data_IF_928972655203
#
_entry.id   IF_928972655203
#
_cell.length_a   1.000
_cell.length_b   1.000
_cell.length_c   1.000
_cell.angle_alpha   90.00
_cell.angle_beta   90.00
_cell.angle_gamma   90.00
#
_symmetry.space_group_name_H-M   'P 1'
#
loop_
_entity.id
_entity.type
_entity.pdbx_description
1 polymer ?
#
# COMPACT_ATOMS: atom_id res chain seq x y z
N UNK A 1 38.41 53.71 33.82
CA UNK A 1 39.00 52.45 33.21
C UNK A 1 38.59 51.04 33.96
N UNK A 2 37.14 50.10 34.25
CA UNK A 2 37.14 49.17 34.76
C UNK A 2 37.30 47.93 33.78
N UNK A 3 38.65 47.40 34.60
CA UNK A 3 39.23 45.90 33.71
C UNK A 3 38.51 45.08 34.16
N UNK A 4 37.94 44.15 32.87
CA UNK A 4 36.94 43.40 32.84
C UNK A 4 37.56 42.18 33.43
N UNK A 5 36.80 41.21 34.10
CA UNK A 5 36.83 40.01 34.83
C UNK A 5 36.24 38.91 34.10
N UNK A 6 36.99 37.98 33.60
CA UNK A 6 36.55 36.58 33.28
C UNK A 6 35.96 35.97 33.82
N UNK A 7 35.75 35.90 35.10
CA UNK A 7 35.35 34.70 36.64
C UNK A 7 33.84 35.19 36.89
N UNK A 8 33.27 36.23 36.86
CA UNK A 8 32.46 36.92 36.91
C UNK A 8 31.09 36.66 35.53
N UNK A 9 31.78 36.17 34.76
CA UNK A 9 30.73 35.37 33.71
C UNK A 9 30.30 33.64 33.34
N UNK A 10 29.87 33.16 33.37
CA UNK A 10 29.70 31.61 33.63
C UNK A 10 29.86 31.01 32.22
N UNK A 11 30.96 30.69 32.23
CA UNK A 11 31.85 29.86 30.89
C UNK A 11 30.88 28.33 30.78
N UNK A 12 30.16 28.17 29.53
CA UNK A 12 29.06 27.35 29.22
C UNK A 12 30.11 25.59 29.76
N UNK A 13 29.81 24.76 30.18
CA UNK A 13 29.87 23.44 29.91
C UNK A 13 31.14 22.73 29.32
N UNK A 14 32.21 23.21 30.18
CA UNK A 14 33.73 21.97 29.11
C UNK A 14 33.37 21.12 29.38
N UNK A 15 32.80 19.96 29.41
CA UNK A 15 33.41 18.62 29.89
C UNK A 15 32.40 17.87 28.35
N UNK A 16 31.87 18.72 27.11
CA UNK A 16 31.03 17.76 26.28
C UNK A 16 31.60 18.80 24.68
N UNK A 17 32.76 19.50 25.01
CA UNK A 17 33.18 19.79 23.72
C UNK A 17 32.16 20.45 22.59
N UNK A 18 30.75 20.84 22.36
CA UNK A 18 29.88 20.87 21.75
C UNK A 18 29.56 22.60 21.82
N UNK A 19 30.01 23.26 21.37
CA UNK A 19 29.86 24.95 21.04
C UNK A 19 28.51 24.86 20.39
N UNK A 20 27.74 25.58 21.41
CA UNK A 20 26.22 26.00 20.50
C UNK A 20 24.90 25.49 20.72
N UNK A 21 24.25 24.95 21.36
CA UNK A 21 23.33 24.53 22.23
C UNK A 21 22.79 24.90 23.62
N UNK A 22 21.70 25.88 23.55
CA UNK A 22 21.07 26.57 24.63
C UNK A 22 19.49 25.98 24.74
N UNK A 23 18.86 25.40 25.50
CA UNK A 23 17.66 25.06 26.09
C UNK A 23 16.84 26.39 25.89
N UNK A 24 15.66 26.56 24.98
CA UNK A 24 14.82 27.22 24.64
C UNK A 24 13.87 27.44 25.89
N UNK A 25 13.64 28.02 26.70
CA UNK A 25 12.56 28.13 27.37
C UNK A 25 11.45 27.45 27.20
N UNK A 26 10.73 26.98 28.44
CA UNK A 26 9.52 26.51 28.74
C UNK A 26 8.58 27.03 28.42
N UNK A 27 7.89 26.78 27.02
CA UNK A 27 6.62 27.49 26.37
C UNK A 27 5.20 26.70 27.00
N UNK A 28 4.92 27.70 27.54
CA UNK A 28 3.50 27.33 28.23
C UNK A 28 2.70 26.83 27.16
N UNK A 29 1.64 25.78 27.42
CA UNK A 29 0.99 24.86 26.15
C UNK A 29 0.02 25.02 26.18
N UNK A 30 -0.01 26.46 24.91
CA UNK A 30 -1.23 26.98 24.75
C UNK A 30 -1.02 27.67 23.14
N UNK A 31 -0.13 27.27 22.48
CA UNK A 31 0.26 28.07 21.24
C UNK A 31 1.10 26.74 20.16
N UNK A 32 0.75 25.93 20.06
CA UNK A 32 1.16 24.58 19.69
C UNK A 32 -0.15 23.86 19.61
N UNK A 33 -1.10 24.30 18.39
CA UNK A 33 -2.21 23.53 18.21
C UNK A 33 -1.11 22.79 16.37
N UNK A 34 -0.46 21.98 17.30
CA UNK A 34 -0.56 21.07 15.72
C UNK A 34 -2.18 20.73 14.71
N UNK A 35 -2.07 21.53 13.81
CA UNK A 35 -3.17 20.82 12.79
C UNK A 35 -3.87 19.47 12.62
N UNK A 36 -4.95 19.03 13.28
CA UNK A 36 -5.07 17.82 13.17
C UNK A 36 -4.60 17.03 12.56
N UNK A 37 -4.62 15.99 12.89
CA UNK A 37 -3.50 14.75 11.64
C UNK A 37 -4.43 15.30 10.06
N UNK A 38 -2.77 15.27 9.42
CA UNK A 38 -2.72 15.75 7.95
C UNK A 38 -3.44 14.39 7.55
N UNK A 39 -5.19 14.51 6.66
CA UNK A 39 -5.84 13.93 5.78
C UNK A 39 -5.24 12.92 4.99
N UNK A 40 -3.49 13.65 4.48
CA UNK A 40 -3.34 13.07 3.64
C UNK A 40 -2.56 11.60 4.03
N UNK A 41 -2.99 11.26 5.06
CA UNK A 41 -2.80 9.82 5.15
C UNK A 41 -3.27 8.58 4.58
N UNK A 42 -4.67 9.04 4.58
CA UNK A 42 -6.14 7.91 3.73
C UNK A 42 -5.19 7.41 2.39
N UNK A 43 -5.89 6.56 2.00
CA UNK A 43 -5.29 5.99 0.53
C UNK A 43 -6.46 6.57 -0.04
N UNK A 44 -7.89 6.77 0.39
CA UNK A 44 -8.85 7.70 -1.27
C UNK A 44 -8.22 9.04 -1.57
N UNK A 45 -7.77 9.92 -0.92
CA UNK A 45 -6.48 10.93 -1.18
C UNK A 45 -5.76 11.02 -2.50
N UNK A 46 -5.28 9.53 -2.43
CA UNK A 46 -4.07 9.33 -3.05
C UNK A 46 -4.77 8.52 -4.83
N UNK A 47 -5.89 7.93 -4.74
CA UNK A 47 -6.73 8.17 -5.63
C UNK A 47 -6.78 9.17 -7.45
N UNK A 48 -5.59 9.53 -7.38
CA UNK A 48 -5.42 10.86 -8.52
C UNK A 48 -5.44 10.68 -9.68
N UNK A 49 -6.20 10.10 -10.53
CA UNK A 49 -5.88 9.62 -11.90
C UNK A 49 -5.39 10.96 -13.13
N UNK A 50 -4.23 10.45 -13.33
CA UNK A 50 -3.45 10.98 -14.12
C UNK A 50 -3.42 10.31 -15.15
N UNK A 51 -4.23 10.97 -16.39
CA UNK A 51 -3.78 10.44 -17.60
C UNK A 51 -2.61 10.36 -18.24
N UNK A 52 -1.82 8.88 -18.18
CA UNK A 52 -0.33 9.61 -19.17
C UNK A 52 -0.23 9.24 -20.21
N UNK A 53 -1.74 8.73 -21.06
CA UNK A 53 -1.43 8.73 -22.79
C UNK A 53 -3.20 8.65 -22.98
N UNK A 54 -2.90 8.72 -24.57
CA UNK A 54 -4.69 9.01 -24.80
C UNK A 54 -4.91 7.58 -24.68
N UNK A 55 -6.26 7.13 -23.76
CA UNK A 55 -6.71 5.99 -23.24
C UNK A 55 -6.03 5.15 -21.84
N UNK A 56 -5.35 5.75 -21.70
CA UNK A 56 -4.70 4.81 -20.40
C UNK A 56 -4.88 6.30 -19.20
N UNK A 57 -5.40 5.59 -18.27
CA UNK A 57 -5.18 6.83 -16.59
C UNK A 57 -4.89 5.78 -15.55
N UNK A 58 -3.61 6.54 -15.11
CA UNK A 58 -3.30 5.60 -13.34
C UNK A 58 -4.07 6.22 -12.65
N UNK A 59 -5.30 5.43 -11.70
CA UNK A 59 -5.64 6.15 -10.99
C UNK A 59 -4.83 6.11 -9.17
N UNK A 60 -4.06 4.83 -9.26
CA UNK A 60 -2.93 4.84 -7.97
C UNK A 60 -1.57 4.46 -8.27
N UNK A 61 -0.53 4.96 -7.67
CA UNK A 61 0.59 4.41 -7.87
C UNK A 61 1.23 4.45 -6.39
N UNK A 62 1.81 3.74 -5.50
CA UNK A 62 1.97 3.57 -4.42
C UNK A 62 3.49 3.82 -4.57
N UNK A 63 4.44 3.79 -5.26
CA UNK A 63 5.44 3.64 -5.55
C UNK A 63 5.74 5.80 -5.75
N UNK A 64 4.92 6.11 -5.68
CA UNK A 64 4.70 7.84 -6.89
C UNK A 64 3.78 8.78 -5.56
N UNK A 65 4.66 9.59 -4.89
CA UNK A 65 3.56 10.48 -4.26
C UNK A 65 4.25 12.35 -4.18
N UNK A 66 3.25 13.29 -4.52
CA UNK A 66 3.28 14.37 -4.94
C UNK A 66 3.98 15.07 -6.08
N UNK A 67 2.80 15.37 -7.05
CA UNK A 67 2.92 16.24 -7.75
C UNK A 67 2.59 17.58 -7.37
N UNK A 68 3.55 18.35 -7.00
CA UNK A 68 2.44 19.98 -6.70
C UNK A 68 2.42 20.25 -7.63
N UNK A 69 1.14 20.88 -8.45
CA UNK A 69 0.85 21.65 -9.64
C UNK A 69 1.47 23.26 -9.37
N UNK A 70 2.41 23.87 -9.47
CA UNK A 70 2.33 25.24 -9.53
C UNK A 70 1.73 25.41 -11.47
N UNK A 71 1.04 26.49 -10.88
CA UNK A 71 0.19 26.71 -12.75
C UNK A 71 1.24 27.75 -13.64
N UNK A 72 1.68 27.20 -14.28
CA UNK A 72 2.18 27.86 -15.87
C UNK A 72 3.52 27.23 -16.18
N UNK A 73 4.24 26.25 -16.74
CA UNK A 73 5.03 26.20 -17.80
C UNK A 73 5.30 24.82 -17.82
N UNK A 74 5.72 24.50 -19.07
CA UNK A 74 6.05 23.31 -19.50
C UNK A 74 7.70 22.94 -19.04
N UNK A 75 7.46 22.30 -17.92
CA UNK A 75 8.44 21.03 -17.44
C UNK A 75 8.56 20.11 -17.02
N UNK A 76 8.13 18.77 -17.11
CA UNK A 76 8.11 17.56 -16.36
C UNK A 76 9.30 17.36 -15.64
N UNK A 77 9.73 17.83 -14.55
CA UNK A 77 10.80 17.79 -13.69
C UNK A 77 10.80 16.25 -12.55
N UNK A 78 11.61 15.34 -13.37
CA UNK A 78 11.15 14.15 -12.84
C UNK A 78 12.10 13.86 -11.36
N UNK A 79 11.81 12.88 -10.38
CA UNK A 79 12.63 12.50 -9.45
C UNK A 79 12.19 13.31 -8.38
N UNK A 80 11.68 12.27 -7.28
CA UNK A 80 12.46 11.36 -6.39
C UNK A 80 11.72 10.23 -5.47
N UNK A 81 12.38 9.10 -5.87
CA UNK A 81 11.89 7.63 -4.52
C UNK A 81 12.31 8.36 -3.17
N UNK A 82 11.89 8.76 -2.16
CA UNK A 82 12.13 9.73 -1.28
C UNK A 82 10.90 9.58 0.31
N UNK A 83 10.30 8.24 0.27
CA UNK A 83 9.73 8.00 1.21
C UNK A 83 9.34 6.89 1.35
N UNK A 84 10.36 5.83 2.20
CA UNK A 84 10.20 3.99 2.88
C UNK A 84 9.19 3.85 1.81
N UNK A 85 9.69 3.12 0.67
CA UNK A 85 9.27 1.72 0.11
C UNK A 85 8.32 0.80 0.46
N UNK A 86 8.03 1.38 2.25
CA UNK A 86 7.05 0.27 3.33
C UNK A 86 5.28 0.63 3.06
N UNK A 87 5.48 2.02 3.51
CA UNK A 87 4.21 2.73 4.43
C UNK A 87 2.95 2.71 3.45
N UNK A 88 3.14 2.17 1.56
CA UNK A 88 1.78 2.35 0.83
C UNK A 88 2.03 0.64 0.13
N UNK A 89 3.65 0.05 -0.01
CA UNK A 89 3.18 -0.82 -0.74
C UNK A 89 1.96 -2.34 -0.35
N UNK A 90 1.90 -2.52 0.59
CA UNK A 90 0.36 -3.06 1.23
C UNK A 90 -0.46 -2.63 1.09
N UNK A 91 -0.53 -0.99 1.33
CA UNK A 91 -1.85 -0.32 1.01
C UNK A 91 -2.53 -0.83 -0.59
N UNK A 92 -1.44 -0.62 -1.75
CA UNK A 92 -1.90 -1.16 -2.69
C UNK A 92 -1.88 -2.68 -3.09
N UNK A 93 -1.86 -3.66 -2.31
CA UNK A 93 -1.83 -5.18 -2.41
C UNK A 93 -3.33 -5.21 -1.81
N UNK A 94 -3.63 -4.23 -0.54
CA UNK A 94 -5.09 -4.47 0.22
C UNK A 94 -6.06 -3.52 -0.91
N UNK A 95 -5.83 -2.78 -1.38
CA UNK A 95 -6.15 -2.05 -2.42
C UNK A 95 -7.60 -3.12 -4.00
N UNK A 96 -6.15 -3.53 -3.92
CA UNK A 96 -6.52 -4.80 -5.64
C UNK A 96 -6.99 -5.92 -4.93
N UNK A 97 -6.52 -6.24 -3.62
CA UNK A 97 -7.97 -7.45 -3.15
C UNK A 97 -9.28 -7.70 -3.06
N UNK A 98 -9.14 -6.05 -2.55
CA UNK A 98 -10.70 -5.71 -2.40
C UNK A 98 -11.58 -5.48 -3.89
N UNK A 99 -10.81 -4.81 -4.79
CA UNK A 99 -11.43 -4.76 -5.88
C UNK A 99 -11.37 -6.08 -6.50
N UNK A 100 -10.87 -6.90 -6.31
CA UNK A 100 -11.19 -7.84 -6.79
C UNK A 100 -12.18 -8.99 -6.11
N UNK A 101 -12.62 -8.71 -4.94
CA UNK A 101 -13.38 -9.70 -4.33
C UNK A 101 -14.70 -8.61 -4.59
N UNK A 102 -14.66 -7.40 -4.73
CA UNK A 102 -16.14 -7.15 -5.32
C UNK A 102 -16.16 -6.93 -6.63
N UNK A 103 -15.33 -7.38 -7.24
CA UNK A 103 -15.78 -7.94 -8.68
C UNK A 103 -16.46 -9.23 -8.85
N UNK A 104 -15.92 -10.37 -8.44
CA UNK A 104 -16.27 -11.21 -7.45
C UNK A 104 -15.71 -12.16 -9.18
N UNK A 105 -16.45 -13.46 -9.08
CA UNK A 105 -16.41 -14.59 -10.30
C UNK A 105 -17.25 -13.92 -11.37
N UNK A 106 -18.60 -12.75 -11.39
CA UNK A 106 -19.03 -12.20 -12.39
C UNK A 106 -18.25 -11.43 -12.83
N UNK A 107 -17.76 -10.69 -12.27
CA UNK A 107 -16.49 -9.50 -12.37
C UNK A 107 -15.55 -10.26 -13.72
N UNK A 108 -14.98 -11.17 -13.11
CA UNK A 108 -13.64 -12.11 -13.91
C UNK A 108 -14.38 -12.63 -15.35
N UNK A 109 -15.62 -13.33 -15.29
CA UNK A 109 -16.07 -14.11 -16.66
C UNK A 109 -16.42 -12.82 -17.24
N UNK A 110 -17.15 -11.57 -16.70
CA UNK A 110 -17.33 -10.63 -17.50
C UNK A 110 -16.03 -10.13 -18.31
N UNK A 111 -15.01 -9.96 -17.80
CA UNK A 111 -14.02 -9.79 -18.39
C UNK A 111 -13.04 -10.88 -19.22
N UNK A 112 -12.88 -11.88 -18.98
CA UNK A 112 -12.86 -12.70 -20.25
C UNK A 112 -13.88 -13.14 -21.00
N UNK A 113 -15.40 -12.38 -21.02
CA UNK A 113 -15.84 -12.79 -22.47
C UNK A 113 -15.68 -11.17 -22.98
N UNK A 114 -15.30 -10.18 -22.31
CA UNK A 114 -15.20 -8.61 -22.96
C UNK A 114 -13.98 -8.96 -23.96
N UNK A 115 -12.99 -9.70 -23.19
CA UNK A 115 -11.23 -9.45 -23.76
C UNK A 115 -10.94 -10.54 -24.82
N UNK A 116 -11.80 -11.91 -24.59
CA UNK A 116 -11.29 -12.95 -24.92
C UNK A 116 -11.95 -13.32 -26.44
N UNK A 117 -11.31 -13.36 -27.96
CA UNK A 117 -12.22 -13.92 -28.57
C UNK A 117 -12.71 -13.04 -29.69
N UNK A 118 -12.25 -11.95 -29.73
CA UNK A 118 -12.49 -10.57 -29.99
C UNK A 118 -12.01 -10.34 -31.56
N UNK A 119 -13.22 -9.56 -32.27
CA UNK A 119 -12.46 -8.90 -33.30
C UNK A 119 -12.20 -7.11 -33.78
N UNK A 120 -12.86 -6.62 -32.79
CA UNK A 120 -12.84 -5.38 -32.53
C UNK A 120 -13.55 -4.80 -31.53
N UNK A 121 -13.72 -5.28 -30.25
CA UNK A 121 -14.74 -4.97 -29.02
C UNK A 121 -14.03 -3.88 -28.47
N UNK A 122 -14.57 -2.78 -28.20
CA UNK A 122 -14.21 -1.17 -27.59
C UNK A 122 -14.28 -1.56 -26.24
N UNK A 123 -13.60 -1.41 -25.30
CA UNK A 123 -13.64 -2.08 -23.43
C UNK A 123 -12.79 -1.28 -23.03
N UNK A 124 -13.39 -1.25 -21.14
CA UNK A 124 -12.66 -0.69 -20.81
C UNK A 124 -12.27 -1.18 -19.76
N UNK A 125 -10.61 -1.42 -19.24
CA UNK A 125 -10.40 -2.41 -18.19
C UNK A 125 -9.58 -1.78 -17.33
N UNK A 126 -9.74 -2.12 -15.86
CA UNK A 126 -8.94 -2.31 -14.60
C UNK A 126 -8.54 -3.25 -14.78
N UNK A 127 -6.93 -2.77 -14.20
CA UNK A 127 -5.72 -3.60 -14.14
C UNK A 127 -4.80 -3.13 -12.52
N UNK A 128 -3.91 -4.12 -12.78
CA UNK A 128 -2.99 -3.50 -11.47
C UNK A 128 -2.02 -4.47 -11.90
N UNK A 129 -0.53 -3.46 -11.68
CA UNK A 129 1.05 -3.55 -11.84
C UNK A 129 1.61 -4.15 -10.75
N UNK A 130 2.94 -4.58 -11.16
CA UNK A 130 3.48 -5.54 -9.83
C UNK A 130 3.90 -4.68 -8.55
N UNK A 131 3.42 -3.57 -8.68
CA UNK A 131 3.45 -3.38 -7.28
C UNK A 131 1.93 -2.73 -6.64
N UNK A 132 1.01 -3.08 -6.88
CA UNK A 132 0.12 -2.47 -6.64
C UNK A 132 -1.10 -1.25 -7.22
N UNK A 133 -0.22 -0.82 -7.67
CA UNK A 133 -0.55 0.20 -9.14
C UNK A 133 -1.60 -0.11 -9.75
N UNK A 134 -2.77 0.90 -9.81
CA UNK A 134 -4.28 0.92 -10.80
C UNK A 134 -4.19 1.65 -11.50
N UNK A 135 -4.40 1.07 -13.03
CA UNK A 135 -4.53 1.58 -14.34
C UNK A 135 -5.96 1.32 -14.82
N UNK A 136 -6.57 2.33 -15.75
CA UNK A 136 -7.15 1.72 -16.52
C UNK A 136 -7.19 2.09 -17.69
N UNK A 137 -7.03 1.08 -18.49
CA UNK A 137 -7.48 1.17 -19.98
C UNK A 137 -8.24 0.76 -20.59
N UNK A 138 -8.66 1.87 -21.54
CA UNK A 138 -9.44 1.82 -22.84
C UNK A 138 -8.72 1.50 -24.21
N UNK A 139 -9.29 0.77 -24.71
CA UNK A 139 -8.89 -0.16 -25.76
C UNK A 139 -10.30 -0.88 -26.70
N UNK A 140 -9.33 -1.46 -27.76
CA UNK A 140 -9.96 -2.62 -28.50
C UNK A 140 -9.70 -4.00 -28.18
N UNK A 141 -10.50 -4.57 -27.81
CA UNK A 141 -10.32 -6.23 -27.54
C UNK A 141 -10.11 -6.62 -29.16
N UNK A 142 -8.85 -7.85 -29.26
CA UNK A 142 -9.31 -8.59 -30.59
C UNK A 142 -7.96 -9.62 -30.47
N UNK A 143 -8.45 -10.31 -31.24
CA UNK A 143 -7.59 -12.08 -31.32
C UNK A 143 -6.62 -12.02 -32.84
N UNK A 144 -5.58 -11.39 -32.85
CA UNK A 144 -4.72 -11.58 -33.99
C UNK A 144 -4.08 -12.57 -33.84
N UNK A 145 -3.93 -13.66 -34.72
CA UNK A 145 -3.03 -15.06 -35.02
C UNK A 145 -3.03 -15.50 -33.99
N UNK A 146 -4.26 -16.20 -33.25
CA UNK A 146 -4.68 -16.62 -31.78
C UNK A 146 -4.40 -16.14 -31.08
N UNK A 147 -3.99 -14.91 -30.72
CA UNK A 147 -3.61 -14.25 -29.29
C UNK A 147 -4.63 -13.27 -28.90
N UNK A 148 -5.01 -12.78 -28.08
CA UNK A 148 -5.83 -12.11 -27.43
C UNK A 148 -4.92 -10.66 -27.07
N UNK A 149 -5.34 -9.57 -27.25
CA UNK A 149 -4.90 -7.97 -27.53
C UNK A 149 -5.94 -7.00 -27.02
N UNK A 150 -5.14 -5.70 -26.41
CA UNK A 150 -6.00 -5.03 -25.73
C UNK A 150 -5.20 -3.88 -26.58
N UNK A 151 -5.99 -3.32 -27.71
CA UNK A 151 -5.16 -2.37 -28.23
C UNK A 151 -5.42 -0.92 -27.81
N UNK A 152 -4.91 0.02 -27.27
CA UNK A 152 -4.96 1.07 -26.77
C UNK A 152 -5.89 1.88 -27.68
N UNK A 153 -6.60 2.63 -26.96
CA UNK A 153 -7.47 3.77 -27.94
C UNK A 153 -6.71 4.89 -28.23
N UNK A 154 -6.97 5.17 -29.64
CA UNK A 154 -6.21 5.94 -29.98
C UNK A 154 -4.13 6.14 -30.05
N UNK A 155 -3.86 4.44 -30.28
CA UNK A 155 -2.86 4.20 -30.07
C UNK A 155 -2.83 3.10 -31.41
N UNK A 156 -2.02 2.88 -32.74
CA UNK A 156 -1.66 2.21 -33.90
C UNK A 156 -0.71 1.01 -33.41
N UNK A 157 -0.15 1.79 -32.36
CA UNK A 157 1.26 0.76 -32.05
C UNK A 157 1.51 0.14 -30.78
N UNK A 158 0.80 0.71 -29.81
CA UNK A 158 0.55 0.11 -28.07
C UNK A 158 -0.78 -0.81 -27.90
N UNK A 159 -0.30 -2.15 -27.86
CA UNK A 159 -1.17 -2.89 -27.61
C UNK A 159 -0.87 -3.85 -26.41
N UNK A 160 -1.53 -4.49 -25.98
CA UNK A 160 -1.12 -5.43 -24.59
C UNK A 160 -1.68 -6.80 -25.00
N UNK A 161 -0.65 -7.78 -24.82
CA UNK A 161 -1.48 -8.94 -24.55
C UNK A 161 -2.58 -9.30 -23.92
N UNK A 162 -3.61 -9.82 -23.37
CA UNK A 162 -4.55 -9.69 -22.65
C UNK A 162 -3.60 -10.79 -21.54
N UNK A 163 -3.16 -11.63 -21.64
CA UNK A 163 -2.30 -12.61 -20.70
C UNK A 163 -1.23 -11.91 -19.59
N UNK A 164 -0.94 -10.50 -20.30
CA UNK A 164 -0.06 -10.15 -19.28
C UNK A 164 -0.41 -8.83 -19.11
N UNK A 165 -1.79 -8.97 -18.67
CA UNK A 165 -2.51 -7.49 -18.03
C UNK A 165 -3.25 -8.55 -16.65
N UNK A 166 -2.64 -8.60 -15.63
CA UNK A 166 -3.37 -8.74 -14.55
C UNK A 166 -4.78 -7.81 -14.28
N UNK A 167 -5.95 -8.17 -14.82
CA UNK A 167 -7.12 -7.83 -15.36
C UNK A 167 -7.77 -7.95 -13.40
N UNK A 168 -8.56 -7.00 -13.19
CA UNK A 168 -9.29 -6.75 -12.62
C UNK A 168 -11.06 -7.47 -12.43
N UNK A 169 -11.37 -5.72 -13.43
CA UNK A 169 -12.88 -5.88 -14.00
C UNK A 169 -12.82 -5.53 -15.55
N UNK A 170 -13.86 -5.65 -16.40
CA UNK A 170 -13.52 -5.13 -17.62
C UNK A 170 -15.03 -4.81 -17.81
N UNK A 171 -15.11 -3.54 -18.54
CA UNK A 171 -17.00 -3.15 -19.02
C UNK A 171 -16.76 -3.35 -20.23
N UNK A 172 -18.39 -3.06 -20.83
CA UNK A 172 -18.51 -2.66 -22.16
C UNK A 172 -18.49 -1.57 -22.71
N UNK A 173 -17.68 -1.08 -23.92
CA UNK A 173 -17.48 0.37 -24.48
C UNK A 173 -16.15 1.64 -23.66
N UNK A 174 -15.94 2.89 -24.01
CA UNK A 174 -15.24 3.85 -23.42
C UNK A 174 -15.97 4.74 -22.62
N UNK A 175 -15.16 5.21 -21.68
CA UNK A 175 -16.40 6.29 -20.86
C UNK A 175 -16.10 5.78 -19.57
N UNK A 176 -15.68 4.35 -18.94
CA UNK A 176 -16.01 3.94 -18.16
C UNK A 176 -14.93 4.01 -16.97
N UNK A 177 -13.75 5.20 -16.99
CA UNK A 177 -12.60 5.60 -16.55
C UNK A 177 -13.50 6.13 -14.88
N UNK A 178 -14.33 7.36 -14.71
CA UNK A 178 -14.95 7.57 -13.81
C UNK A 178 -15.76 6.51 -12.75
N UNK A 179 -16.22 5.61 -13.39
CA UNK A 179 -16.93 3.80 -12.66
C UNK A 179 -15.44 3.39 -12.12
N UNK A 180 -14.59 3.17 -12.47
CA UNK A 180 -13.06 2.25 -11.80
C UNK A 180 -12.84 3.53 -10.88
N UNK A 181 -12.56 5.25 -10.71
CA UNK A 181 -12.67 6.00 -10.14
C UNK A 181 -13.33 5.42 -8.50
N UNK A 182 -14.79 5.95 -9.02
CA UNK A 182 -15.36 5.70 -8.10
C UNK A 182 -15.41 4.14 -7.49
N UNK A 183 -15.28 2.79 -7.57
CA UNK A 183 -15.11 2.15 -7.12
C UNK A 183 -13.75 1.80 -6.44
N UNK A 184 -12.33 2.54 -7.21
CA UNK A 184 -11.65 2.73 -6.17
C UNK A 184 -11.35 3.32 -4.98
N UNK A 185 -12.14 4.30 -4.95
CA UNK A 185 -12.45 5.69 -4.03
C UNK A 185 -13.15 4.57 -2.94
N UNK A 186 -13.83 4.28 -3.29
CA UNK A 186 -15.06 3.22 -2.54
C UNK A 186 -14.23 1.88 -1.29
N UNK A 187 -13.29 1.21 -2.64
CA UNK A 187 -12.25 0.56 -1.93
C UNK A 187 -11.44 0.89 -1.48
N UNK A 188 -10.73 2.01 -1.46
CA UNK A 188 -9.77 3.08 -0.12
C UNK A 188 -10.24 3.19 0.63
N UNK A 189 -11.46 3.61 0.82
CA UNK A 189 -11.86 4.17 1.86
C UNK A 189 -12.16 2.90 3.09
N UNK A 190 -12.59 1.79 2.71
CA UNK A 190 -12.56 0.52 3.77
C UNK A 190 -11.57 0.24 4.16
N UNK A 191 -10.21 0.18 3.93
CA UNK A 191 -8.63 0.25 3.83
C UNK A 191 -8.08 0.73 5.09
N UNK A 192 -7.81 0.62 6.16
CA UNK A 192 -7.61 1.41 7.31
C UNK A 192 -5.87 2.10 6.79
N UNK A 193 -6.08 3.05 7.38
CA UNK A 193 -4.44 3.82 7.16
C UNK A 193 -3.19 3.25 8.02
N UNK A 194 -2.51 3.30 6.76
CA UNK A 194 -0.86 2.31 6.88
C UNK A 194 -0.12 3.70 6.86
N UNK A 195 1.01 3.13 8.25
CA UNK A 195 2.47 4.27 8.61
C UNK A 195 3.01 3.29 7.79
N UNK A 196 4.53 3.80 8.25
CA UNK A 196 5.62 3.01 8.24
C UNK A 196 6.28 1.68 8.94
N UNK A 197 6.09 0.59 8.64
CA UNK A 197 6.61 -0.45 8.95
C UNK A 197 8.23 0.19 10.12
N UNK A 198 7.42 -0.37 11.44
CA UNK A 198 8.13 0.35 12.68
C UNK A 198 7.85 -1.26 13.66
N UNK A 199 8.82 -1.23 14.37
CA UNK A 199 8.46 -2.49 15.82
C UNK A 199 7.74 -1.51 16.85
N UNK A 200 8.10 -0.52 16.97
CA UNK A 200 7.61 0.80 18.01
C UNK A 200 7.13 0.21 18.88
N UNK A 201 6.75 -0.44 20.30
CA UNK A 201 5.66 -0.97 20.86
C UNK A 201 5.05 -2.12 20.99
N UNK A 202 6.16 -2.77 19.81
CA UNK A 202 6.30 -4.26 19.58
C UNK A 202 7.19 -5.10 21.02
N UNK A 203 6.33 -5.79 21.90
CA UNK A 203 7.50 -6.75 23.00
C UNK A 203 8.72 -7.54 22.61
N UNK A 204 9.54 -7.51 23.07
CA UNK A 204 11.03 -7.73 22.80
C UNK A 204 11.43 -8.68 24.11
N UNK A 205 10.63 -9.88 23.88
CA UNK A 205 11.33 -10.72 24.99
C UNK A 205 10.89 -12.34 24.83
N UNK A 206 11.20 -13.24 25.34
CA UNK A 206 11.17 -14.71 24.95
C UNK A 206 9.68 -15.31 25.51
N UNK A 207 8.94 -14.31 26.21
CA UNK A 207 7.79 -15.20 26.89
C UNK A 207 6.63 -15.05 25.37
N UNK A 208 5.60 -16.16 25.73
CA UNK A 208 4.64 -16.16 25.10
C UNK A 208 3.80 -15.26 25.14
N UNK A 209 3.79 -14.55 23.67
CA UNK A 209 2.64 -12.86 23.92
C UNK A 209 1.62 -13.75 23.32
N UNK A 210 0.10 -13.76 24.06
CA UNK A 210 -1.11 -14.21 23.34
C UNK A 210 -2.06 -12.92 22.86
N UNK A 211 -1.39 -11.87 22.89
CA UNK A 211 -1.72 -10.45 22.44
C UNK A 211 -1.31 -10.03 21.72
N UNK A 212 -1.77 -9.46 20.44
CA UNK A 212 -1.41 -8.96 18.90
C UNK A 212 -0.96 -7.08 19.58
N UNK A 213 0.04 -7.17 19.26
CA UNK A 213 0.67 -5.80 19.40
C UNK A 213 0.95 -4.90 18.71
N UNK A 214 0.97 -5.45 17.31
CA UNK A 214 0.86 -4.70 15.87
C UNK A 214 0.02 -5.59 15.02
N UNK A 215 -0.25 -4.76 13.92
CA UNK A 215 -0.48 -5.31 12.52
C UNK A 215 0.07 -5.01 11.21
N UNK A 216 0.09 -5.79 10.15
CA UNK A 216 1.18 -5.07 9.26
C UNK A 216 0.36 -5.69 8.11
N UNK A 217 -0.16 -4.65 6.88
CA UNK A 217 -0.73 -5.11 5.95
C UNK A 217 1.02 -4.84 4.50
N UNK A 218 1.18 -5.77 3.49
CA UNK A 218 2.18 -6.48 2.99
C UNK A 218 1.96 -7.44 1.66
N UNK A 219 2.95 -7.27 0.91
CA UNK A 219 2.72 -7.82 -0.51
C UNK A 219 3.81 -8.59 -0.64
N UNK A 220 3.24 -10.17 0.06
CA UNK A 220 4.26 -10.60 0.22
C UNK A 220 3.34 -12.66 1.19
N UNK A 221 4.03 -13.34 0.58
CA UNK A 221 5.64 -13.73 -0.50
C UNK A 221 4.74 -14.01 -1.51
N UNK A 222 5.51 -13.92 -2.40
CA UNK A 222 4.96 -14.00 -4.43
C UNK A 222 6.32 -15.04 -4.42
N UNK A 223 6.26 -16.12 -4.25
CA UNK A 223 6.97 -17.28 -4.67
C UNK A 223 6.24 -17.52 -5.79
N UNK A 224 4.89 -17.56 -6.58
CA UNK A 224 5.20 -18.11 -8.04
C UNK A 224 5.07 -17.09 -8.55
N UNK A 225 5.12 -15.47 -8.59
CA UNK A 225 5.02 -14.74 -9.26
C UNK A 225 4.15 -13.66 -9.85
N UNK A 226 2.57 -14.72 -9.34
CA UNK A 226 1.18 -14.35 -9.95
C UNK A 226 1.11 -13.03 -8.87
N UNK A 227 1.22 -12.68 -8.44
CA UNK A 227 0.86 -11.64 -7.11
C UNK A 227 0.00 -11.91 -6.44
N UNK A 228 -0.41 -13.11 -6.37
CA UNK A 228 -1.78 -13.94 -5.43
C UNK A 228 -1.59 -13.98 -3.66
N UNK A 229 -0.17 -13.43 -3.19
CA UNK A 229 0.06 -13.19 -1.84
C UNK A 229 0.13 -11.81 -1.97
N UNK A 230 -0.39 -10.91 -1.97
CA UNK A 230 -0.57 -9.09 -2.32
C UNK A 230 -1.28 -9.12 -0.69
N UNK A 231 -1.26 -8.14 -0.69
CA UNK A 231 -2.89 -7.60 0.72
C UNK A 231 -2.10 -8.55 1.65
N UNK A 232 -1.39 -9.15 2.02
CA UNK A 232 -1.29 -10.04 2.79
C UNK A 232 -1.62 -9.73 4.70
N UNK A 233 -1.96 -9.63 5.23
CA UNK A 233 -1.72 -9.34 6.84
C UNK A 233 -0.46 -10.38 7.80
N UNK A 234 -0.09 -9.23 8.63
CA UNK A 234 0.70 -10.19 9.79
C UNK A 234 0.24 -9.16 11.24
N UNK A 235 -0.40 -10.11 11.73
CA UNK A 235 -0.68 -10.18 13.30
C UNK A 235 0.45 -10.00 14.51
N UNK A 236 1.48 -9.02 14.73
CA UNK A 236 2.71 -9.55 14.91
C UNK A 236 2.26 -9.19 17.02
N UNK A 237 3.32 -10.59 17.31
CA UNK A 237 3.10 -10.26 18.40
C UNK A 237 4.02 -10.12 19.37
N UNK A 238 5.74 -10.18 18.82
CA UNK A 238 6.68 -10.10 19.14
C UNK A 238 7.86 -9.72 18.58
N UNK A 239 8.72 -9.74 18.78
CA UNK A 239 9.95 -9.46 18.10
C UNK A 239 11.15 -10.17 18.40
N UNK A 240 11.89 -10.95 17.98
CA UNK A 240 12.96 -11.20 18.13
C UNK A 240 14.19 -10.17 17.67
N UNK A 241 15.56 -10.10 18.81
CA UNK A 241 16.34 -8.71 18.47
C UNK A 241 17.15 -9.31 17.47
N UNK A 242 17.44 -9.04 16.31
CA UNK A 242 18.68 -9.57 15.02
C UNK A 242 19.52 -8.53 14.68
N UNK A 243 20.28 -7.63 15.81
CA UNK A 243 20.90 -6.88 15.42
C UNK A 243 20.48 -5.50 14.86
N UNK A 244 20.22 -5.02 13.74
CA UNK A 244 19.60 -4.12 13.31
C UNK A 244 18.66 -4.12 12.10
N UNK A 245 17.81 -5.61 11.59
CA UNK A 245 17.04 -6.01 11.32
C UNK A 245 16.61 -7.06 12.09
N UNK A 246 15.16 -6.64 13.20
CA UNK A 246 14.71 -7.50 14.15
C UNK A 246 14.15 -8.43 13.50
N UNK A 247 13.26 -9.84 13.86
CA UNK A 247 12.62 -10.85 13.10
C UNK A 247 11.31 -10.33 13.20
N UNK A 248 10.38 -9.71 13.21
CA UNK A 248 8.80 -9.32 13.78
C UNK A 248 8.14 -11.16 13.80
N UNK A 249 7.26 -11.46 14.96
CA UNK A 249 7.12 -13.16 14.99
C UNK A 249 5.75 -12.47 14.83
N UNK A 250 4.46 -13.60 14.65
CA UNK A 250 2.99 -13.56 14.72
C UNK A 250 2.33 -14.88 13.73
N UNK A 251 1.20 -14.02 13.45
CA UNK A 251 0.08 -14.70 12.51
C UNK A 251 0.11 -14.28 11.26
N UNK A 252 0.66 -15.11 10.69
CA UNK A 252 0.30 -14.92 8.69
C UNK A 252 -1.50 -15.51 8.33
N UNK A 253 -2.03 -14.18 7.74
CA UNK A 253 -2.88 -14.33 7.02
C UNK A 253 -2.70 -13.94 5.48
N UNK A 254 -3.31 -15.31 5.18
CA UNK A 254 -2.82 -14.62 3.29
C UNK A 254 -3.97 -15.00 2.64
N UNK A 255 -4.37 -14.74 1.23
CA UNK A 255 -5.48 -14.48 0.22
C UNK A 255 -5.09 -15.84 -0.21
N UNK A 256 -6.66 -16.70 -0.25
CA UNK A 256 -6.62 -17.96 -0.87
C UNK A 256 -6.41 -18.77 -2.07
N UNK A 257 -5.92 -17.73 -2.86
CA UNK A 257 -5.22 -17.81 -4.15
C UNK A 257 -3.50 -17.99 -4.06
N UNK A 258 -2.76 -17.32 -2.80
CA UNK A 258 -1.55 -17.28 -2.69
C UNK A 258 -1.13 -18.87 -2.90
N UNK A 259 -2.03 -19.85 -2.59
CA UNK A 259 -1.37 -21.23 -2.63
C UNK A 259 -0.45 -21.48 -0.94
N UNK A 260 -0.29 -20.65 0.18
CA UNK A 260 -0.64 -20.35 1.34
C UNK A 260 -1.64 -20.62 2.38
N UNK A 261 -1.33 -21.42 2.86
CA UNK A 261 -2.34 -21.29 4.47
C UNK A 261 -1.41 -20.78 5.84
N UNK A 262 -2.60 -19.96 6.10
CA UNK A 262 -2.20 -19.22 7.66
C UNK A 262 -1.62 -19.92 8.65
N UNK A 263 -0.48 -19.38 8.84
CA UNK A 263 -0.04 -20.02 10.10
C UNK A 263 0.98 -19.19 10.96
N UNK A 264 1.39 -19.97 12.10
CA UNK A 264 2.72 -18.76 12.60
C UNK A 264 4.08 -18.89 11.72
N UNK A 265 4.78 -17.76 12.09
CA UNK A 265 5.79 -17.56 11.18
C UNK A 265 6.51 -16.26 11.94
N UNK A 266 7.19 -15.72 10.85
CA UNK A 266 8.78 -14.83 10.74
C UNK A 266 8.88 -13.88 9.94
N UNK A 267 9.00 -12.53 9.97
CA UNK A 267 9.67 -11.71 8.47
C UNK A 267 10.70 -10.97 9.37
N UNK A 268 11.43 -10.70 8.48
CA UNK A 268 12.21 -8.96 8.88
C UNK A 268 11.55 -7.87 8.65
N UNK A 269 11.99 -7.37 9.74
CA UNK A 269 11.39 -5.47 9.76
C UNK A 269 12.13 -5.42 7.87
N UNK A 270 12.76 -5.11 7.42
CA UNK A 270 13.85 -4.72 6.38
C UNK A 270 12.74 -4.91 5.12
N UNK A 271 11.92 -6.37 5.22
CA UNK A 271 11.23 -7.20 4.56
C UNK A 271 9.82 -6.64 3.66
N UNK A 272 9.20 -6.18 5.48
CA UNK A 272 8.19 -5.80 5.90
C UNK A 272 8.35 -4.12 5.40
N UNK A 273 9.21 -3.52 5.48
CA UNK A 273 9.57 -2.35 5.04
C UNK A 273 9.94 -1.80 3.87
N UNK A 274 10.25 -2.76 2.84
CA UNK A 274 9.77 -3.06 1.60
C UNK A 274 8.75 -3.12 0.74
N UNK A 275 8.00 -4.20 1.16
CA UNK A 275 6.72 -4.43 0.40
C UNK A 275 5.44 -4.69 1.15
N UNK A 276 5.74 -3.66 2.69
CA UNK A 276 3.91 -3.28 3.16
C UNK A 276 4.66 -2.52 4.49
N UNK A 277 3.22 -2.05 5.02
CA UNK A 277 3.06 -0.91 6.29
C UNK A 277 2.13 -1.19 7.56
N UNK A 278 3.07 -0.84 8.26
CA UNK A 278 2.26 -1.05 9.49
C UNK A 278 0.32 -0.12 10.11
N UNK A 279 -0.26 -0.97 10.03
CA UNK A 279 -1.88 -0.38 10.07
C UNK A 279 -1.48 0.44 11.40
N UNK A 280 -1.89 1.95 11.47
CA UNK A 280 -1.51 2.64 12.52
C UNK A 280 -2.79 2.78 13.96
N UNK A 281 -3.89 2.31 13.42
CA UNK A 281 -4.19 1.80 14.88
C UNK A 281 -5.77 0.11 14.14
N UNK A 282 -5.56 -0.47 15.25
CA UNK A 282 -6.80 -1.57 14.82
C UNK A 282 -7.19 -2.22 16.09
N UNK A 283 -8.54 -3.19 15.98
CA UNK A 283 -8.83 -3.52 17.33
C UNK A 283 -7.92 -4.37 17.80
N UNK A 284 -7.74 -4.68 19.15
CA UNK A 284 -7.20 -5.49 19.90
C UNK A 284 -7.76 -6.78 19.45
N UNK A 285 -6.83 -8.29 19.23
CA UNK A 285 -7.04 -9.52 18.64
C UNK A 285 -6.22 -9.94 19.65
N UNK A 286 -6.51 -11.30 19.83
CA UNK A 286 -5.56 -12.38 20.49
C UNK A 286 -5.34 -13.14 19.18
N UNK A 287 -3.88 -14.02 19.53
CA UNK A 287 -3.06 -14.86 18.69
C UNK A 287 -4.06 -15.52 18.22
N UNK A 288 -4.42 -16.72 18.84
CA UNK A 288 -5.64 -17.54 18.73
C UNK A 288 -6.81 -17.19 17.35
N UNK A 289 -7.07 -15.75 17.78
CA UNK A 289 -8.14 -15.11 17.15
C UNK A 289 -7.60 -14.75 15.34
N UNK A 290 -6.39 -14.34 15.18
CA UNK A 290 -5.89 -13.92 14.24
C UNK A 290 -5.64 -15.52 13.76
N UNK A 291 -4.77 -16.67 14.10
CA UNK A 291 -4.87 -17.59 13.73
C UNK A 291 -6.57 -18.08 12.63
N UNK A 292 -7.28 -18.50 13.65
CA UNK A 292 -9.25 -18.51 13.28
C UNK A 292 -9.01 -17.51 11.84
N UNK A 293 -8.70 -16.31 11.69
CA UNK A 293 -9.20 -15.25 10.22
C UNK A 293 -8.46 -16.17 9.62
N UNK A 294 -7.12 -17.01 9.87
CA UNK A 294 -6.54 -17.23 8.64
C UNK A 294 -7.01 -18.47 7.97
N UNK A 295 -7.25 -19.22 8.72
CA UNK A 295 -8.88 -20.52 8.70
C UNK A 295 -9.66 -20.15 7.72
N UNK A 296 -10.40 -19.15 8.45
CA UNK A 296 -11.34 -18.56 8.09
C UNK A 296 -11.65 -17.83 6.48
N UNK A 297 -10.16 -17.01 6.34
CA UNK A 297 -9.87 -17.34 4.88
C UNK A 297 -9.35 -18.20 3.61
N UNK A 298 -8.62 -19.02 4.41
CA UNK A 298 -8.65 -20.61 3.59
C UNK A 298 -9.56 -20.81 3.22
N UNK A 299 -10.61 -21.58 4.15
CA UNK A 299 -11.57 -22.19 4.02
C UNK A 299 -12.93 -21.02 3.47
N UNK A 300 -12.39 -20.15 2.91
CA UNK A 300 -13.82 -18.85 1.94
C UNK A 300 -14.70 -19.03 2.74
N UNK A 301 -14.95 -18.71 4.72
CA UNK A 301 -15.50 -18.65 5.30
C UNK A 301 -15.99 -16.94 5.47
N UNK A 302 -14.69 -16.67 5.38
CA UNK A 302 -13.61 -15.08 4.66
C UNK A 302 -13.38 -14.43 3.94
N UNK A 303 -13.43 -13.29 3.49
CA UNK A 303 -12.36 -12.81 2.53
C UNK A 303 -11.28 -11.70 3.31
N UNK A 304 -10.40 -11.24 2.55
CA UNK A 304 -9.30 -10.33 2.92
C UNK A 304 -9.93 -9.43 3.18
N UNK A 305 -10.92 -8.93 2.42
CA UNK A 305 -11.20 -7.21 2.35
C UNK A 305 -12.22 -6.94 2.96
N UNK A 306 -12.84 -7.93 4.17
CA UNK A 306 -13.51 -8.07 5.02
C UNK A 306 -12.84 -7.70 6.06
N UNK A 307 -11.33 -8.50 6.40
CA UNK A 307 -10.68 -8.00 7.34
C UNK A 307 -10.15 -6.91 7.47
N UNK A 308 -9.86 -6.19 6.34
CA UNK A 308 -9.21 -5.14 6.16
C UNK A 308 -10.26 -4.03 7.17
N UNK A 309 -11.57 -4.58 6.68
CA UNK A 309 -12.71 -3.17 7.23
C UNK A 309 -12.64 -3.26 8.47
N UNK A 310 -12.37 -4.66 9.71
CA UNK A 310 -12.82 -4.83 11.16
C UNK A 310 -11.17 -4.69 11.69
N UNK A 311 -10.00 -4.31 10.98
CA UNK A 311 -8.70 -4.02 11.57
C UNK A 311 -8.47 -2.22 11.72
#
# INVERSE_FOLDING_TARGET
>A
MNTFDPTQHPRGNQTTGHAGQFATKTQTSSEIGLAGADPRGSLEHLISPTSTNRGETVLFNPMVRNISQEAGSDSVISVSIGARHGDLNGAGGALVNYLRDDAGVEGQDRARALLRDQTDRKVTVLTHGNSGSLRVIEGRAMTLNGTDYLLQKGSRSKAYPIDSLNVIEARDGYGQVKHFEDQARMAASAIPDIGKATVDGIPDDESEHDEVAAVFIYNAPNFNGDHSGRGSILYATDITEDGDDPIVNGAFVFPPDSGLISEHGSIRLSDLSRNGGRVKAFQPTTFAEALEYGSQVNDGGRNMAELYAEI
#
